data_IF_243864555952
#
_entry.id   IF_243864555952
#
_cell.length_a   1.000
_cell.length_b   1.000
_cell.length_c   1.000
_cell.angle_alpha   90.00
_cell.angle_beta   90.00
_cell.angle_gamma   90.00
#
_symmetry.space_group_name_H-M   'P 1'
#
loop_
_entity.id
_entity.type
_entity.pdbx_description
1 polymer ?
#
# COMPACT_ATOMS: atom_id res chain seq x y z
N UNK A 1 22.19 -36.82 -24.22
CA UNK A 1 21.37 -35.92 -23.60
C UNK A 1 20.80 -36.31 -22.46
N UNK A 2 20.79 -35.30 -21.54
CA UNK A 2 19.95 -35.90 -20.07
C UNK A 2 19.19 -34.81 -19.74
N UNK A 3 18.20 -35.40 -19.89
CA UNK A 3 17.01 -34.82 -19.39
C UNK A 3 16.51 -34.49 -17.96
N UNK A 4 16.56 -33.24 -17.56
CA UNK A 4 16.83 -32.80 -15.74
C UNK A 4 15.13 -32.47 -15.71
N UNK A 5 14.71 -33.85 -15.78
CA UNK A 5 13.35 -33.48 -14.59
C UNK A 5 13.30 -32.79 -13.52
N UNK A 6 13.14 -31.17 -13.52
CA UNK A 6 13.15 -30.98 -12.24
C UNK A 6 11.44 -31.37 -12.08
N UNK A 7 11.84 -32.22 -10.72
CA UNK A 7 9.88 -32.24 -9.88
C UNK A 7 10.03 -30.55 -9.75
N UNK A 8 8.24 -30.51 -10.08
CA UNK A 8 7.63 -29.17 -10.49
C UNK A 8 7.13 -29.07 -8.82
N UNK A 9 7.77 -28.61 -7.89
CA UNK A 9 7.84 -27.94 -6.73
C UNK A 9 7.99 -26.25 -7.36
N UNK A 10 6.46 -25.72 -6.70
CA UNK A 10 6.30 -24.78 -7.10
C UNK A 10 7.24 -23.98 -5.71
N UNK A 11 8.42 -23.40 -6.06
CA UNK A 11 8.67 -22.69 -4.90
C UNK A 11 8.04 -21.24 -4.89
N UNK A 12 6.92 -21.41 -4.18
CA UNK A 12 6.21 -20.19 -3.25
C UNK A 12 7.22 -19.66 -3.06
N UNK A 13 7.69 -17.76 -3.09
CA UNK A 13 8.49 -17.20 -2.53
C UNK A 13 7.80 -16.66 -1.25
N UNK A 14 8.38 -16.74 -0.67
CA UNK A 14 8.36 -16.32 1.34
C UNK A 14 7.50 -14.65 1.04
N UNK A 15 6.50 -14.70 1.74
CA UNK A 15 5.86 -13.30 1.72
C UNK A 15 4.80 -12.76 0.39
N UNK A 16 4.92 -14.04 -0.82
CA UNK A 16 3.98 -13.75 -2.15
C UNK A 16 2.74 -13.36 -1.56
N UNK A 17 2.06 -13.93 -0.31
CA UNK A 17 0.89 -13.81 0.06
C UNK A 17 0.47 -12.14 0.80
N UNK A 18 1.56 -11.48 0.94
CA UNK A 18 1.65 -10.04 1.40
C UNK A 18 1.24 -9.27 -0.14
N UNK A 19 2.24 -9.69 -0.36
CA UNK A 19 1.98 -9.05 -2.51
C UNK A 19 0.90 -9.11 -2.82
N UNK A 20 -0.02 -10.20 -2.88
CA UNK A 20 -1.33 -10.61 -3.35
C UNK A 20 -2.07 -9.56 -2.37
N UNK A 21 -2.11 -9.84 -1.41
CA UNK A 21 -3.12 -8.95 -0.47
C UNK A 21 -3.40 -7.61 -0.19
N UNK A 22 -1.75 -6.94 -0.33
CA UNK A 22 -1.71 -5.86 -0.80
C UNK A 22 -1.90 -5.23 -2.18
N UNK A 23 -1.69 -5.79 -2.96
CA UNK A 23 -2.53 -5.36 -4.99
C UNK A 23 -3.92 -5.80 -4.39
N UNK A 24 -4.24 -6.60 -3.98
CA UNK A 24 -6.25 -6.57 -3.73
C UNK A 24 -6.40 -5.10 -2.91
N UNK A 25 -5.75 -5.18 -1.66
CA UNK A 25 -5.87 -3.47 -1.09
C UNK A 25 -6.08 -3.11 -2.11
N UNK A 26 -4.90 -2.21 -2.75
CA UNK A 26 -5.12 -1.21 -4.03
C UNK A 26 -6.31 -1.10 -4.32
N UNK A 27 -6.81 -2.20 -5.24
CA UNK A 27 -7.92 -2.51 -6.24
C UNK A 27 -9.38 -2.21 -5.63
N UNK A 28 -9.17 -2.60 -4.04
CA UNK A 28 -10.45 -2.42 -3.60
C UNK A 28 -10.20 -0.89 -3.07
N UNK A 29 -9.32 -0.26 -2.38
CA UNK A 29 -9.77 1.19 -2.64
C UNK A 29 -9.94 2.09 -3.42
N UNK A 30 -9.01 2.20 -4.71
CA UNK A 30 -9.97 2.32 -5.76
C UNK A 30 -10.56 1.83 -5.71
N UNK A 31 -11.11 0.99 -6.13
CA UNK A 31 -12.85 1.00 -6.21
C UNK A 31 -13.99 1.62 -5.39
N UNK A 32 -13.03 1.50 -3.84
CA UNK A 32 -14.47 2.48 -3.23
C UNK A 32 -14.38 3.73 -3.73
N UNK A 33 -12.98 4.61 -3.63
CA UNK A 33 -12.78 5.90 -4.11
C UNK A 33 -13.87 6.23 -5.29
N UNK A 34 -13.42 5.52 -6.42
CA UNK A 34 -14.59 5.00 -7.88
C UNK A 34 -15.80 5.61 -7.44
N UNK A 35 -16.31 4.30 -6.77
CA UNK A 35 -18.04 4.14 -6.29
C UNK A 35 -18.53 4.91 -5.26
N UNK A 36 -17.66 5.52 -4.61
CA UNK A 36 -18.11 7.04 -3.73
C UNK A 36 -18.21 7.76 -4.49
N UNK A 37 -17.12 8.99 -5.40
CA UNK A 37 -17.42 9.11 -6.92
C UNK A 37 -18.76 9.00 -7.59
N UNK A 38 -18.64 8.08 -8.10
CA UNK A 38 -20.21 7.96 -8.93
C UNK A 38 -21.59 7.92 -7.88
N UNK A 39 -21.25 7.35 -6.95
CA UNK A 39 -22.75 7.61 -5.82
C UNK A 39 -22.71 8.47 -5.19
N UNK A 40 -22.32 9.91 -4.88
CA UNK A 40 -21.70 10.68 -4.22
C UNK A 40 -21.84 10.20 -2.74
N UNK A 41 -20.95 8.85 -2.29
CA UNK A 41 -21.16 8.77 -1.11
C UNK A 41 -20.54 9.97 -0.02
N UNK A 42 -20.20 10.73 -0.68
CA UNK A 42 -19.61 11.65 0.50
C UNK A 42 -20.05 12.38 1.19
N UNK A 43 -21.57 12.49 0.84
CA UNK A 43 -22.77 13.52 1.38
C UNK A 43 -23.16 12.71 2.38
N UNK A 44 -22.65 11.20 3.08
CA UNK A 44 -22.77 10.43 3.95
C UNK A 44 -20.87 10.34 4.84
N UNK A 45 -20.64 10.22 4.22
CA UNK A 45 -18.87 9.97 4.60
C UNK A 45 -17.67 11.04 3.52
N UNK A 46 -18.37 12.36 4.42
CA UNK A 46 -17.43 13.48 4.14
C UNK A 46 -15.50 12.95 3.27
N UNK A 47 -15.20 12.36 4.57
CA UNK A 47 -13.70 12.37 4.86
C UNK A 47 -13.40 10.53 4.55
N UNK A 48 -14.31 9.91 3.84
CA UNK A 48 -14.37 8.61 3.53
C UNK A 48 -12.88 8.49 2.39
N UNK A 49 -12.40 9.89 1.80
CA UNK A 49 -10.68 9.65 0.89
C UNK A 49 -9.99 9.90 1.96
N UNK A 50 -9.53 10.45 2.67
CA UNK A 50 -8.67 10.50 3.70
C UNK A 50 -8.62 9.40 4.27
N UNK A 51 -9.22 8.57 4.70
CA UNK A 51 -9.31 7.58 5.09
C UNK A 51 -8.67 5.93 3.98
N UNK A 52 -9.24 6.57 3.04
CA UNK A 52 -8.87 5.34 2.32
C UNK A 52 -7.79 6.34 1.69
N UNK A 53 -6.79 6.60 1.47
CA UNK A 53 -5.47 7.04 1.42
C UNK A 53 -4.54 6.86 2.44
N UNK A 54 -4.65 6.81 4.00
CA UNK A 54 -4.39 6.17 4.93
C UNK A 54 -4.34 4.77 4.62
N UNK A 55 -5.18 4.05 4.45
CA UNK A 55 -5.07 2.73 4.43
C UNK A 55 -4.71 1.95 3.18
N UNK A 56 -4.03 2.98 1.80
CA UNK A 56 -3.05 2.62 0.90
C UNK A 56 -2.19 2.81 1.44
N UNK A 57 -1.43 3.71 1.85
CA UNK A 57 -0.25 3.70 2.72
C UNK A 57 0.06 2.99 3.43
N UNK A 58 -0.61 2.41 4.38
CA UNK A 58 -0.77 1.20 4.88
C UNK A 58 -0.60 -0.41 4.18
N UNK A 59 -1.24 -0.16 3.48
CA UNK A 59 -1.08 -0.87 2.10
C UNK A 59 -0.01 -1.41 1.36
N UNK A 60 0.45 -0.27 0.69
CA UNK A 60 1.62 -0.07 0.17
C UNK A 60 3.13 -0.15 1.00
N UNK A 61 3.39 0.43 2.40
CA UNK A 61 3.91 -0.25 3.29
C UNK A 61 4.27 -1.71 3.41
N UNK A 62 2.97 -2.25 3.60
CA UNK A 62 3.38 -4.06 3.49
C UNK A 62 3.69 -4.58 2.21
N UNK A 63 3.98 -4.09 1.06
CA UNK A 63 4.27 -4.05 0.16
C UNK A 63 5.86 -3.94 0.22
N UNK A 64 5.89 -2.43 0.20
CA UNK A 64 7.39 -2.16 0.90
C UNK A 64 8.27 -3.05 1.68
N UNK A 65 7.62 -3.41 2.88
CA UNK A 65 8.35 -4.47 3.57
C UNK A 65 8.77 -5.74 3.40
N UNK A 66 7.84 -6.68 2.68
CA UNK A 66 7.65 -7.76 1.39
C UNK A 66 8.93 -7.34 0.45
N UNK A 67 8.94 -6.34 -0.17
CA UNK A 67 9.98 -5.85 -0.92
C UNK A 67 11.22 -6.77 -0.41
N UNK A 68 11.52 -6.09 0.96
CA UNK A 68 12.38 -5.44 2.22
C UNK A 68 12.71 -7.05 2.33
N UNK A 69 11.70 -8.16 2.46
CA UNK A 69 12.08 -9.64 2.96
C UNK A 69 12.73 -10.54 2.20
N UNK A 70 12.00 -10.17 0.66
CA UNK A 70 12.24 -10.81 -0.31
C UNK A 70 13.81 -10.72 -1.26
N UNK A 71 14.05 -9.53 -0.73
CA UNK A 71 15.69 -9.27 -1.24
C UNK A 71 16.57 -9.52 -0.65
N UNK A 72 17.51 -10.03 -0.72
CA UNK A 72 18.50 -10.35 -0.01
C UNK A 72 19.41 -9.31 0.00
N UNK A 73 19.39 -8.27 -0.70
CA UNK A 73 20.27 -6.92 -1.44
C UNK A 73 20.13 -5.82 0.09
N UNK A 74 21.70 -5.43 0.17
CA UNK A 74 22.26 -4.59 1.33
C UNK A 74 21.37 -3.50 1.26
N UNK A 75 20.48 -2.63 -0.31
CA UNK A 75 19.98 -2.27 -0.62
C UNK A 75 18.06 -1.91 -0.60
N UNK A 76 18.08 -2.90 0.32
CA UNK A 76 16.55 -3.43 0.09
C UNK A 76 15.63 -2.68 0.70
N UNK A 77 15.98 -1.58 2.07
CA UNK A 77 14.85 -1.06 2.34
C UNK A 77 15.54 0.44 1.61
N UNK A 78 16.51 1.06 1.01
CA UNK A 78 16.26 1.86 -0.09
C UNK A 78 15.42 1.66 -1.17
N UNK A 79 15.81 0.57 -1.91
CA UNK A 79 14.64 0.01 -3.12
C UNK A 79 13.33 0.19 -2.52
N UNK A 80 12.75 -0.20 -1.26
CA UNK A 80 11.35 -0.50 -0.41
C UNK A 80 10.87 1.05 -0.55
N UNK A 81 11.76 1.52 0.10
CA UNK A 81 11.41 3.51 -0.14
C UNK A 81 11.06 4.05 -1.11
N UNK A 82 12.20 3.83 -1.94
CA UNK A 82 11.59 4.56 -3.58
C UNK A 82 10.35 3.94 -4.10
N UNK A 83 10.15 2.59 -3.99
CA UNK A 83 8.88 1.81 -4.11
C UNK A 83 7.98 2.72 -4.05
N UNK A 84 7.34 2.12 -2.27
CA UNK A 84 6.71 3.36 -1.60
C UNK A 84 6.24 4.85 -2.26
N UNK A 85 7.56 5.37 -2.43
CA UNK A 85 7.25 6.86 -3.06
C UNK A 85 6.35 6.56 -4.52
N UNK A 86 7.39 6.08 -5.79
CA UNK A 86 6.89 5.85 -7.00
C UNK A 86 5.66 5.13 -7.27
N UNK A 87 5.02 4.67 -6.20
CA UNK A 87 3.85 3.82 -5.97
C UNK A 87 2.91 5.09 -5.66
N UNK A 88 2.84 5.80 -4.38
CA UNK A 88 2.53 7.05 -4.20
C UNK A 88 2.01 8.01 -5.39
N UNK A 89 3.03 8.42 -6.18
CA UNK A 89 3.03 9.12 -7.11
C UNK A 89 2.10 8.56 -8.55
N UNK A 90 2.47 7.01 -8.58
CA UNK A 90 1.35 6.21 -9.64
C UNK A 90 -0.11 6.66 -9.00
N UNK A 91 -0.30 6.32 -7.79
CA UNK A 91 -1.35 6.80 -7.51
C UNK A 91 -2.29 8.19 -7.53
N UNK A 92 -1.64 8.94 -7.30
CA UNK A 92 -1.97 10.29 -7.75
C UNK A 92 -2.41 10.49 -8.59
N UNK A 93 -1.14 10.40 -9.76
CA UNK A 93 -1.69 10.10 -11.11
C UNK A 93 -2.89 9.59 -11.79
N UNK A 94 -3.23 8.26 -11.03
CA UNK A 94 -4.65 7.74 -11.40
C UNK A 94 -5.22 8.50 -11.18
N UNK A 95 -5.83 8.72 -9.58
CA UNK A 95 -6.66 9.54 -9.15
C UNK A 95 -7.32 11.19 -9.71
N UNK A 96 -5.91 11.40 -10.08
CA UNK A 96 -6.51 12.83 -11.35
C UNK A 96 -6.63 12.53 -12.49
N UNK A 97 -6.15 11.36 -13.02
CA UNK A 97 -6.86 11.14 -14.26
C UNK A 97 -8.39 10.62 -14.16
N UNK A 98 -8.69 9.94 -12.89
CA UNK A 98 -10.10 10.11 -12.61
C UNK A 98 -11.07 11.16 -12.30
N UNK A 99 -10.62 12.10 -12.05
CA UNK A 99 -10.99 13.08 -11.84
C UNK A 99 -11.84 13.88 -13.26
N UNK A 100 -10.73 13.69 -14.13
CA UNK A 100 -10.63 14.05 -15.34
C UNK A 100 -12.02 13.53 -16.60
N UNK A 101 -12.71 12.19 -15.48
CA UNK A 101 -13.47 11.79 -16.09
C UNK A 101 -14.98 12.18 -15.64
N UNK A 102 -14.34 11.82 -14.07
CA UNK A 102 -15.83 11.63 -13.21
C UNK A 102 -15.08 13.03 -11.65
N UNK A 103 -15.62 14.29 -11.95
CA UNK A 103 -15.59 15.65 -11.70
C UNK A 103 -16.04 15.23 -9.88
N UNK A 104 -15.13 16.17 -8.90
CA UNK A 104 -15.43 15.73 -7.57
C UNK A 104 -16.60 16.19 -7.11
N UNK A 105 -17.21 15.55 -6.60
CA UNK A 105 -19.03 15.72 -6.24
C UNK A 105 -18.43 17.25 -4.76
N UNK A 106 -19.69 17.90 -4.54
CA UNK A 106 -19.21 19.34 -4.08
C UNK A 106 -19.31 18.84 -2.69
N UNK A 107 -19.57 17.52 -2.24
CA UNK A 107 -19.41 17.37 -0.83
C UNK A 107 -18.54 16.63 -0.42
N UNK A 108 -17.61 16.09 -1.18
CA UNK A 108 -16.09 16.32 -0.72
C UNK A 108 -15.51 17.07 -0.34
N UNK A 109 -15.06 16.48 1.17
CA UNK A 109 -14.29 17.75 1.94
C UNK A 109 -12.51 17.09 1.72
N UNK A 110 -12.19 17.37 0.96
CA UNK A 110 -10.50 17.95 0.63
C UNK A 110 -10.36 18.79 1.85
N UNK A 111 -9.37 18.76 2.72
CA UNK A 111 -8.83 19.29 3.65
C UNK A 111 -8.18 20.48 3.03
N UNK A 112 -7.50 20.20 1.45
CA UNK A 112 -6.26 21.02 1.28
C UNK A 112 -6.27 21.12 0.28
N UNK A 113 -5.89 22.46 -0.25
CA UNK A 113 -5.75 23.02 -2.18
C UNK A 113 -4.45 21.97 -3.10
N UNK A 114 -4.01 21.38 -1.92
CA UNK A 114 -2.79 20.51 -2.28
C UNK A 114 -2.86 19.26 -2.08
N UNK A 115 -4.08 18.14 -2.44
CA UNK A 115 -4.68 17.51 -1.97
C UNK A 115 -4.23 16.47 -1.98
N UNK A 116 -3.56 15.79 -3.38
CA UNK A 116 -2.42 14.84 -3.51
C UNK A 116 -1.15 14.46 -2.83
N UNK A 117 -0.83 16.22 -2.39
CA UNK A 117 0.44 16.23 -2.04
C UNK A 117 0.04 15.95 -0.29
N UNK A 118 -0.89 16.04 0.44
CA UNK A 118 -1.08 15.41 1.68
C UNK A 118 -1.57 14.19 1.63
N UNK A 119 -1.67 13.55 0.16
CA UNK A 119 -2.40 12.26 -0.23
C UNK A 119 -0.96 11.30 -0.21
N UNK A 120 -0.10 12.03 -0.18
CA UNK A 120 1.52 11.12 -0.01
C UNK A 120 1.90 11.35 1.07
N UNK A 121 1.53 12.28 2.10
CA UNK A 121 2.36 12.87 3.57
C UNK A 121 1.33 11.56 4.09
N UNK A 122 0.28 11.63 4.12
CA UNK A 122 -0.53 10.81 4.93
C UNK A 122 -0.29 9.66 4.58
N UNK A 123 -0.04 8.96 3.06
CA UNK A 123 0.29 7.20 2.62
C UNK A 123 1.84 7.07 3.41
N UNK A 124 2.61 8.12 3.41
CA UNK A 124 3.96 7.95 4.23
C UNK A 124 4.07 7.80 5.58
N UNK A 125 2.93 8.89 6.19
CA UNK A 125 2.40 8.57 7.59
C UNK A 125 2.12 7.01 8.46
N UNK A 126 1.11 6.72 7.11
CA UNK A 126 0.56 5.02 7.11
C UNK A 126 1.73 4.13 7.05
N UNK A 127 2.49 3.81 6.00
CA UNK A 127 3.84 3.77 5.76
C UNK A 127 4.24 3.71 7.08
N UNK A 128 5.00 4.52 8.09
CA UNK A 128 5.89 4.67 9.45
C UNK A 128 4.81 4.43 10.77
N UNK A 129 3.59 4.15 10.63
CA UNK A 129 3.31 3.53 11.85
C UNK A 129 3.11 2.05 11.43
N UNK A 130 2.87 1.60 10.37
CA UNK A 130 3.13 0.03 10.19
C UNK A 130 4.41 -0.32 10.07
N UNK A 131 5.69 0.62 9.95
CA UNK A 131 7.07 -0.05 9.64
C UNK A 131 7.23 0.12 11.47
N UNK A 132 6.71 0.58 12.29
CA UNK A 132 6.90 1.21 13.95
C UNK A 132 6.59 0.26 14.38
N UNK A 133 5.25 -0.88 14.28
CA UNK A 133 4.33 -1.84 14.54
C UNK A 133 4.77 -3.37 13.89
N UNK A 134 5.47 -3.16 12.89
CA UNK A 134 6.23 -4.68 12.72
C UNK A 134 7.75 -4.71 13.35
N UNK A 135 8.99 -3.54 13.32
CA UNK A 135 9.85 -3.73 14.74
C UNK A 135 9.64 -3.89 15.83
N UNK A 136 8.35 -3.61 16.59
CA UNK A 136 7.85 -4.09 17.35
C UNK A 136 7.72 -5.50 17.48
N UNK A 137 6.90 -5.95 16.64
CA UNK A 137 6.55 -7.40 16.77
C UNK A 137 7.64 -8.11 16.75
N UNK A 138 8.16 -8.07 15.42
CA UNK A 138 9.34 -8.87 15.42
C UNK A 138 10.77 -8.48 16.60
N UNK A 139 10.85 -7.38 17.25
CA UNK A 139 11.57 -7.71 18.62
C UNK A 139 10.59 -8.34 19.87
N UNK A 140 9.44 -8.09 19.84
CA UNK A 140 8.94 -9.43 21.15
C UNK A 140 9.18 -10.56 20.06
N UNK A 141 8.50 -10.78 18.93
CA UNK A 141 8.43 -12.16 18.74
C UNK A 141 9.90 -13.12 18.81
N UNK A 142 11.26 -12.41 18.43
CA UNK A 142 12.40 -12.74 18.91
C UNK A 142 12.93 -13.37 20.42
N UNK A 143 12.19 -12.52 21.29
CA UNK A 143 12.68 -12.79 22.61
C UNK A 143 11.37 -13.47 23.18
N UNK A 144 10.15 -14.04 22.70
CA UNK A 144 9.62 -15.35 22.86
C UNK A 144 10.47 -16.36 22.19
N UNK A 145 11.27 -16.21 21.30
CA UNK A 145 11.47 -17.46 20.63
C UNK A 145 12.94 -18.29 20.86
N UNK A 146 13.79 -17.05 21.63
CA UNK A 146 15.40 -17.06 22.45
C UNK A 146 15.13 -17.20 23.78
N UNK A 147 13.81 -17.09 24.22
CA UNK A 147 13.28 -17.69 25.68
C UNK A 147 12.74 -18.66 25.84
N UNK A 148 12.75 -19.40 25.16
CA UNK A 148 11.97 -21.08 24.70
C UNK A 148 13.02 -21.94 24.54
#
# INVERSE_FOLDING_TARGET
>A
METIKHKGKIHIHPGFETFILASISIIIFLSIELISRIRDWYRIFPYIDIFTHLLAGISLFFVAFWIGTVLKDKHKHKLAFFFVVASSIIWEIMETLEEMIVPNPPHLKDIFFWDGFFDIIFAIIGGFIAFSFILNYMKTFRKLIWKS
#
